data_IF_757256007551
#
_entry.id   IF_757256007551
#
_cell.length_a   1.000
_cell.length_b   1.000
_cell.length_c   1.000
_cell.angle_alpha   90.00
_cell.angle_beta   90.00
_cell.angle_gamma   90.00
#
_symmetry.space_group_name_H-M   'P 1'
#
loop_
_entity.id
_entity.type
_entity.pdbx_description
1 polymer ?
#
# COMPACT_ATOMS: atom_id res chain seq x y z
N UNK A 1 48.29 -2.25 -30.51
CA UNK A 1 48.36 -1.61 -29.05
C UNK A 1 46.69 -1.51 -29.73
N UNK A 2 46.13 -2.44 -28.71
CA UNK A 2 44.37 -1.89 -29.23
C UNK A 2 44.19 -1.80 -27.56
N UNK A 3 43.03 -0.66 -27.28
CA UNK A 3 42.59 -0.23 -26.26
C UNK A 3 41.41 -0.69 -25.72
N UNK A 4 41.21 -1.88 -25.17
CA UNK A 4 39.67 -2.08 -24.56
C UNK A 4 38.46 -1.23 -23.70
N UNK A 5 37.56 -0.43 -24.56
CA UNK A 5 37.13 0.23 -23.41
C UNK A 5 36.14 -0.48 -22.99
N UNK A 6 36.20 -0.01 -21.41
CA UNK A 6 35.18 -0.67 -20.52
C UNK A 6 34.06 0.32 -20.68
N UNK A 7 33.03 -0.34 -21.35
CA UNK A 7 31.66 -0.61 -21.13
C UNK A 7 31.05 -0.28 -19.27
N UNK A 8 31.14 0.97 -18.71
CA UNK A 8 30.66 0.90 -17.48
C UNK A 8 29.06 0.91 -17.70
N UNK A 9 28.30 -0.15 -17.17
CA UNK A 9 26.98 -0.14 -17.44
C UNK A 9 26.33 1.05 -16.50
N UNK A 10 25.66 1.85 -17.28
CA UNK A 10 24.66 2.70 -16.57
C UNK A 10 23.82 1.90 -15.83
N UNK A 11 23.86 1.77 -14.22
CA UNK A 11 22.87 1.20 -13.48
C UNK A 11 21.60 2.34 -13.60
N UNK A 12 20.45 2.27 -14.13
CA UNK A 12 19.22 2.85 -13.97
C UNK A 12 19.42 3.48 -13.11
N UNK A 13 18.99 4.72 -13.18
CA UNK A 13 18.73 5.32 -12.10
C UNK A 13 17.44 5.01 -11.61
N UNK A 14 17.22 4.84 -10.27
CA UNK A 14 15.91 4.28 -9.73
C UNK A 14 15.19 5.20 -9.55
N UNK A 15 14.08 5.80 -9.60
CA UNK A 15 13.20 6.93 -9.89
C UNK A 15 13.36 7.62 -8.72
N UNK A 16 13.62 9.27 -8.63
CA UNK A 16 13.38 9.82 -7.05
C UNK A 16 12.07 9.36 -6.55
N UNK A 17 12.53 9.23 -5.02
CA UNK A 17 10.88 9.42 -4.52
C UNK A 17 10.32 8.02 -3.79
N UNK A 18 11.00 7.00 -3.92
CA UNK A 18 10.44 5.32 -3.88
C UNK A 18 10.53 5.21 -2.03
N UNK A 19 9.29 4.97 -1.93
CA UNK A 19 9.18 3.81 -0.48
C UNK A 19 10.34 2.77 -0.68
N UNK A 20 10.92 2.74 0.10
CA UNK A 20 12.15 1.61 0.08
C UNK A 20 11.64 0.78 0.96
N UNK A 21 11.07 -0.66 0.81
CA UNK A 21 10.93 -1.66 2.09
C UNK A 21 12.73 -2.19 1.97
N UNK A 22 12.80 -2.69 3.78
CA UNK A 22 13.91 -3.18 4.07
C UNK A 22 13.75 -4.35 4.65
N UNK A 23 12.57 -4.72 5.10
CA UNK A 23 12.09 -5.71 6.35
C UNK A 23 10.96 -6.29 5.66
N UNK A 24 10.56 -7.27 6.11
CA UNK A 24 9.27 -8.27 5.95
C UNK A 24 8.69 -9.23 6.80
N UNK A 25 7.81 -9.47 8.10
CA UNK A 25 7.89 -10.03 8.70
C UNK A 25 6.49 -10.32 9.32
N UNK A 26 5.74 -11.83 9.23
CA UNK A 26 4.29 -11.59 9.67
C UNK A 26 4.56 -13.26 10.82
N UNK A 27 3.96 -12.72 11.78
CA UNK A 27 3.66 -13.27 13.32
C UNK A 27 3.21 -12.19 14.37
N UNK A 28 3.04 -13.04 15.57
CA UNK A 28 2.31 -12.55 17.17
C UNK A 28 3.21 -11.42 17.20
N UNK A 29 4.22 -10.42 16.96
CA UNK A 29 4.67 -9.43 17.29
C UNK A 29 4.27 -9.02 18.75
N UNK A 30 4.61 -9.60 19.55
CA UNK A 30 4.21 -9.46 20.87
C UNK A 30 5.03 -8.28 21.81
N UNK A 31 6.09 -7.56 21.31
CA UNK A 31 6.88 -6.50 21.38
C UNK A 31 5.73 -5.04 20.91
N UNK A 32 4.62 -4.93 20.21
CA UNK A 32 4.06 -3.76 19.83
C UNK A 32 2.57 -3.89 20.64
N UNK A 33 2.22 -4.93 21.31
CA UNK A 33 0.96 -5.35 22.03
C UNK A 33 0.87 -4.26 23.39
N UNK A 34 1.98 -4.47 24.27
CA UNK A 34 2.48 -3.20 25.05
C UNK A 34 2.25 -1.47 24.67
N UNK A 35 2.59 -1.52 23.58
CA UNK A 35 2.45 -0.10 22.76
C UNK A 35 1.32 0.62 22.47
N UNK A 36 0.34 -0.56 22.06
CA UNK A 36 -1.22 -0.07 21.06
C UNK A 36 -1.70 -1.10 21.57
N UNK A 37 -2.65 -0.79 22.70
CA UNK A 37 -3.67 -1.44 23.28
C UNK A 37 -4.94 -1.88 22.24
N UNK A 38 -5.48 -1.41 21.34
CA UNK A 38 -6.06 -2.31 20.24
C UNK A 38 -5.93 -3.08 19.42
N UNK A 39 -4.38 -3.75 19.54
CA UNK A 39 -4.29 -4.79 18.95
C UNK A 39 -4.75 -5.92 20.35
N UNK A 40 -5.19 -7.16 18.91
CA UNK A 40 -5.67 -8.54 19.41
C UNK A 40 -4.52 -8.96 20.28
N UNK A 41 -4.31 -9.32 21.54
CA UNK A 41 -2.90 -10.09 22.41
C UNK A 41 -2.73 -11.42 21.28
N UNK A 42 -1.14 -12.06 21.10
CA UNK A 42 -1.45 -12.98 20.05
C UNK A 42 -1.81 -12.61 18.73
N UNK A 43 -2.67 -12.19 18.36
CA UNK A 43 -3.13 -11.68 16.81
C UNK A 43 -1.80 -11.62 15.91
N UNK A 44 -2.20 -12.31 14.87
CA UNK A 44 -0.87 -12.08 13.86
C UNK A 44 -1.35 -10.80 13.35
N UNK A 45 0.53 -10.27 12.96
CA UNK A 45 0.46 -8.87 12.37
C UNK A 45 1.50 -8.91 11.18
N UNK A 46 1.16 -7.75 10.29
CA UNK A 46 2.28 -7.88 9.23
C UNK A 46 3.48 -6.53 9.62
N UNK A 47 4.62 -6.67 9.79
CA UNK A 47 5.76 -5.81 10.15
C UNK A 47 6.53 -5.77 8.95
N UNK A 48 6.47 -4.49 8.39
CA UNK A 48 7.25 -3.98 7.35
C UNK A 48 8.03 -3.10 7.94
N UNK A 49 9.47 -2.76 7.87
CA UNK A 49 10.30 -1.91 7.97
C UNK A 49 10.47 -0.83 6.80
N UNK A 50 10.40 0.17 6.65
CA UNK A 50 10.15 1.22 5.66
C UNK A 50 11.44 1.80 5.91
N UNK A 51 12.11 2.52 4.69
CA UNK A 51 13.09 3.97 4.84
C UNK A 51 12.30 4.36 3.61
N UNK A 52 12.08 5.94 3.55
CA UNK A 52 11.84 7.36 3.14
C UNK A 52 13.03 8.40 2.96
N UNK A 53 13.59 7.43 2.00
CA UNK A 53 15.14 8.40 1.91
C UNK A 53 15.11 9.42 1.49
N UNK A 54 13.79 9.55 0.23
CA UNK A 54 13.40 11.01 -0.77
C UNK A 54 12.76 11.07 -1.55
N UNK A 55 11.74 11.95 -0.61
CA UNK A 55 10.40 12.17 -0.84
C UNK A 55 10.45 13.58 -1.45
N UNK A 56 10.39 13.74 -2.59
CA UNK A 56 11.28 15.13 -2.74
C UNK A 56 10.17 16.47 -2.55
N UNK A 57 9.04 16.42 -2.48
CA UNK A 57 7.98 17.34 -3.23
C UNK A 57 7.28 17.76 -1.60
N UNK A 58 7.47 17.18 -0.54
CA UNK A 58 6.57 17.21 0.57
C UNK A 58 7.66 18.05 1.80
N UNK A 59 8.62 18.37 1.71
CA UNK A 59 9.30 19.74 2.36
C UNK A 59 8.25 20.48 2.95
N UNK A 60 7.41 20.95 2.44
CA UNK A 60 6.04 21.75 2.97
C UNK A 60 4.95 21.00 3.97
N UNK A 61 4.72 19.35 3.85
CA UNK A 61 3.95 18.67 4.52
C UNK A 61 2.88 18.08 3.37
N UNK A 62 2.07 17.56 3.84
CA UNK A 62 1.08 16.47 3.23
C UNK A 62 0.20 17.86 2.59
N UNK A 63 -0.19 18.05 1.12
CA UNK A 63 -0.89 18.95 0.58
C UNK A 63 -2.78 18.69 1.63
N UNK A 64 -3.20 19.87 1.79
CA UNK A 64 -4.66 19.83 2.19
C UNK A 64 -5.43 19.26 1.34
N UNK A 65 -5.58 19.02 0.18
CA UNK A 65 -6.13 18.60 -0.62
C UNK A 65 -6.35 16.67 -0.65
N UNK A 66 -5.13 16.29 0.24
CA UNK A 66 -4.66 14.75 0.02
C UNK A 66 -5.95 14.14 0.73
N UNK A 67 -6.60 14.47 1.93
CA UNK A 67 -7.01 13.66 2.87
C UNK A 67 -8.53 14.02 2.19
N UNK A 68 -9.17 14.81 1.96
CA UNK A 68 -10.59 14.94 1.15
C UNK A 68 -10.91 14.04 -0.31
N UNK A 69 -9.63 13.54 -0.73
CA UNK A 69 -8.91 13.22 -1.83
C UNK A 69 -8.90 11.44 -1.66
N UNK A 70 -8.52 11.27 -0.19
CA UNK A 70 -9.06 9.88 0.23
C UNK A 70 -9.86 9.58 0.73
N UNK A 71 -9.79 10.52 1.33
CA UNK A 71 -11.95 10.28 1.38
C UNK A 71 -12.98 9.91 1.34
N UNK A 72 -13.15 10.47 -0.40
CA UNK A 72 -13.71 10.28 -1.27
C UNK A 72 -13.85 8.55 -1.82
N UNK A 73 -12.17 7.99 -1.83
CA UNK A 73 -11.78 6.65 -2.08
C UNK A 73 -12.16 6.15 -0.87
N UNK A 74 -12.24 6.07 1.01
CA UNK A 74 -11.84 5.74 1.69
C UNK A 74 -13.15 6.25 2.44
N UNK A 75 -14.03 6.57 2.93
CA UNK A 75 -15.21 7.13 2.84
C UNK A 75 -15.34 7.08 5.11
N UNK A 76 -14.44 6.31 5.80
CA UNK A 76 -14.33 5.56 6.93
C UNK A 76 -13.48 6.34 7.59
N UNK A 77 -12.17 6.72 6.70
CA UNK A 77 -10.45 7.06 7.03
C UNK A 77 -10.81 8.17 7.72
N UNK A 78 -11.87 8.81 7.83
CA UNK A 78 -11.68 10.08 8.32
C UNK A 78 -12.39 9.78 9.76
N UNK A 79 -13.09 8.65 10.42
CA UNK A 79 -13.20 8.12 11.33
C UNK A 79 -12.36 7.46 12.18
N UNK A 80 -11.38 7.11 11.70
CA UNK A 80 -9.96 6.71 12.26
C UNK A 80 -9.77 7.39 13.42
N UNK A 81 -9.39 6.56 14.24
CA UNK A 81 -8.88 7.23 16.11
C UNK A 81 -7.60 6.81 15.83
N UNK A 82 -6.53 7.81 16.00
CA UNK A 82 -5.09 7.57 16.44
C UNK A 82 -5.01 7.47 18.27
N UNK A 83 -3.75 7.03 18.12
CA UNK A 83 -3.12 6.86 19.86
C UNK A 83 -3.82 8.28 20.60
N UNK A 84 -3.97 8.30 21.61
CA UNK A 84 -4.62 9.34 22.29
C UNK A 84 -6.05 9.88 22.00
N UNK A 85 -6.97 9.13 20.98
CA UNK A 85 -7.97 9.56 20.74
C UNK A 85 -8.20 10.67 19.70
N UNK A 86 -7.56 10.93 19.14
CA UNK A 86 -7.22 11.85 17.96
C UNK A 86 -8.04 11.15 16.79
N UNK A 87 -8.51 11.96 15.57
CA UNK A 87 -9.04 11.58 14.40
C UNK A 87 -7.71 12.41 13.26
N UNK A 88 -7.45 11.09 12.44
CA UNK A 88 -6.20 11.17 11.37
C UNK A 88 -6.26 12.85 10.95
N UNK A 89 -7.10 13.35 10.68
CA UNK A 89 -7.24 14.69 10.39
C UNK A 89 -6.40 15.65 11.20
N UNK A 90 -7.03 15.35 12.69
CA UNK A 90 -6.26 16.70 13.68
C UNK A 90 -4.87 15.91 13.65
N UNK A 91 -4.81 14.73 13.78
CA UNK A 91 -3.34 14.56 13.99
C UNK A 91 -2.49 14.91 12.74
N UNK A 92 -2.59 14.65 11.63
CA UNK A 92 -1.86 15.15 10.72
C UNK A 92 -1.29 16.74 10.14
N UNK A 93 -2.85 17.70 10.35
CA UNK A 93 -2.82 18.91 10.50
C UNK A 93 -2.90 19.93 11.26
N UNK A 94 -2.53 18.90 12.35
CA UNK A 94 -2.59 19.60 13.98
C UNK A 94 -0.88 21.00 13.77
N UNK A 95 -0.21 20.34 13.28
CA UNK A 95 1.01 21.04 13.11
C UNK A 95 0.96 21.80 11.89
N UNK A 96 0.76 22.88 12.04
CA UNK A 96 0.81 23.87 10.73
C UNK A 96 2.07 24.71 11.24
N UNK A 97 2.99 24.79 9.98
CA UNK A 97 4.26 25.13 10.78
C UNK A 97 4.14 26.67 10.38
N UNK A 98 4.61 27.37 11.07
CA UNK A 98 4.83 29.09 11.16
C UNK A 98 5.29 29.31 9.98
N UNK A 99 4.42 30.82 9.98
CA UNK A 99 4.79 30.95 8.30
C UNK A 99 6.58 31.49 8.44
N UNK A 100 6.66 30.95 7.40
CA UNK A 100 8.32 31.36 7.21
C UNK A 100 9.37 30.42 7.58
N UNK A 101 9.04 29.03 8.18
CA UNK A 101 9.14 27.89 8.69
C UNK A 101 8.73 26.82 8.11
N UNK A 102 9.92 25.91 6.91
CA UNK A 102 9.25 24.56 6.75
C UNK A 102 8.99 23.73 7.56
N UNK A 103 8.44 22.62 7.46
CA UNK A 103 8.61 21.51 8.82
C UNK A 103 9.60 20.48 9.01
N UNK A 104 10.32 20.49 9.30
CA UNK A 104 11.77 19.14 9.76
C UNK A 104 11.06 18.20 8.67
N UNK A 105 12.04 17.91 7.94
CA UNK A 105 11.63 16.44 7.19
C UNK A 105 11.32 15.17 7.77
N UNK A 106 11.75 14.94 8.85
CA UNK A 106 11.66 14.05 9.95
C UNK A 106 9.82 13.74 10.58
N UNK A 107 9.59 15.55 10.20
CA UNK A 107 7.83 15.26 10.97
C UNK A 107 6.91 14.74 9.58
N UNK A 108 7.45 15.40 8.42
CA UNK A 108 6.64 14.86 7.26
C UNK A 108 6.60 13.40 6.64
N UNK A 109 7.95 12.83 7.25
CA UNK A 109 7.84 11.38 6.95
C UNK A 109 7.28 10.39 8.00
N UNK A 110 7.04 11.31 8.93
CA UNK A 110 6.38 10.58 9.81
C UNK A 110 4.85 10.81 9.66
N UNK A 111 4.28 11.76 9.76
CA UNK A 111 2.87 11.87 8.83
C UNK A 111 2.66 10.71 7.56
N UNK A 112 3.59 11.45 6.92
CA UNK A 112 3.53 9.91 5.92
C UNK A 112 3.08 8.76 5.97
N UNK A 113 3.97 8.36 6.85
CA UNK A 113 4.16 7.09 7.17
C UNK A 113 2.56 6.45 8.19
N UNK A 114 2.42 7.26 8.82
CA UNK A 114 1.22 7.50 9.49
C UNK A 114 -0.25 7.30 8.50
N UNK A 115 -0.27 7.76 7.51
CA UNK A 115 -1.22 7.93 6.60
C UNK A 115 -1.20 6.61 5.83
N UNK A 116 -0.36 6.28 5.53
CA UNK A 116 -0.03 5.11 5.10
C UNK A 116 -0.66 4.23 5.54
N UNK A 117 -0.20 4.03 7.10
CA UNK A 117 -0.91 3.20 7.68
C UNK A 117 -3.02 2.68 7.48
N UNK A 118 -3.00 4.49 7.96
CA UNK A 118 -4.71 4.09 7.87
C UNK A 118 -5.11 3.89 6.75
N UNK A 119 -4.38 4.02 5.21
CA UNK A 119 -5.16 3.92 4.17
C UNK A 119 -5.31 2.24 3.98
N UNK A 120 -3.78 1.37 4.26
CA UNK A 120 -3.52 0.22 4.59
C UNK A 120 -4.80 -0.39 5.06
N UNK A 121 -5.02 0.23 6.33
CA UNK A 121 -5.79 -0.11 7.07
C UNK A 121 -7.83 -0.58 6.97
N UNK A 122 -7.65 0.57 5.92
CA UNK A 122 -9.37 0.22 5.14
C UNK A 122 -8.70 -0.31 3.90
N UNK A 123 -7.96 -0.82 3.80
CA UNK A 123 -7.83 -1.86 2.93
C UNK A 123 -7.80 -3.36 3.20
N UNK A 124 -7.20 -3.54 4.06
CA UNK A 124 -6.95 -4.66 5.09
C UNK A 124 -8.50 -5.05 5.45
N UNK A 125 -9.18 -3.84 5.84
CA UNK A 125 -11.18 -4.21 5.82
C UNK A 125 -11.67 -4.44 4.84
N UNK A 126 -11.36 -3.90 3.65
CA UNK A 126 -11.94 -4.01 2.77
C UNK A 126 -11.79 -5.72 2.24
N UNK A 127 -10.90 -6.15 2.13
CA UNK A 127 -10.26 -7.38 1.68
C UNK A 127 -10.66 -8.04 2.45
N UNK A 128 -11.18 -7.80 3.75
CA UNK A 128 -11.95 -9.16 4.32
C UNK A 128 -11.45 -9.34 6.11
N UNK A 129 -10.27 -9.07 6.17
CA UNK A 129 -9.32 -9.92 7.59
C UNK A 129 -10.71 -9.30 8.49
N UNK A 130 -11.52 -8.91 8.46
CA UNK A 130 -12.59 -8.30 9.40
C UNK A 130 -13.08 -7.07 9.26
N UNK A 131 -14.31 -6.77 11.02
CA UNK A 131 -14.38 -5.56 11.02
C UNK A 131 -13.74 -4.69 11.60
N UNK A 132 -12.54 -5.33 12.50
CA UNK A 132 -11.69 -4.65 13.00
C UNK A 132 -9.98 -4.10 13.05
N UNK A 133 -9.53 -3.87 12.67
CA UNK A 133 -7.44 -3.60 12.37
C UNK A 133 -6.94 -2.41 12.67
N UNK A 134 -6.48 -2.69 13.96
CA UNK A 134 -5.32 -2.08 14.29
C UNK A 134 -3.97 -1.84 13.47
N UNK A 135 -3.27 -1.00 13.48
CA UNK A 135 -2.18 -0.73 12.96
C UNK A 135 -1.38 0.21 13.68
N UNK A 136 0.10 0.54 13.73
CA UNK A 136 1.11 0.99 14.54
C UNK A 136 2.24 1.76 13.66
N UNK A 137 2.27 2.96 13.81
CA UNK A 137 3.54 3.33 12.87
C UNK A 137 4.76 3.76 14.19
N UNK A 138 6.01 3.48 14.24
CA UNK A 138 6.89 3.52 15.07
C UNK A 138 8.18 4.21 14.13
N UNK A 139 8.51 5.32 14.61
CA UNK A 139 9.64 6.06 14.20
C UNK A 139 10.79 5.76 14.90
N UNK A 140 12.07 5.63 13.84
CA UNK A 140 13.29 5.33 14.49
C UNK A 140 14.09 6.56 14.90
N UNK A 141 15.05 6.07 16.14
CA UNK A 141 15.37 7.82 16.51
C UNK A 141 16.60 7.76 15.79
N UNK A 142 17.35 7.08 14.79
CA UNK A 142 18.15 7.32 13.73
C UNK A 142 18.32 5.82 13.08
N UNK A 143 18.20 5.90 11.82
CA UNK A 143 18.00 7.04 10.97
C UNK A 143 16.26 7.41 10.80
N UNK A 144 15.96 8.96 11.05
CA UNK A 144 15.04 9.69 10.79
C UNK A 144 13.46 9.50 9.87
N UNK A 145 14.11 8.91 8.83
CA UNK A 145 13.22 8.09 7.68
C UNK A 145 13.21 6.80 7.61
N UNK A 146 13.19 6.60 9.04
CA UNK A 146 13.09 4.94 8.93
C UNK A 146 11.84 4.44 10.08
N UNK A 147 11.13 3.46 9.48
CA UNK A 147 9.79 3.44 10.38
C UNK A 147 9.58 1.86 10.32
N UNK A 148 9.14 1.36 11.60
CA UNK A 148 8.42 0.16 11.81
C UNK A 148 6.99 0.50 11.70
N UNK A 149 6.34 -0.03 10.53
CA UNK A 149 4.62 0.01 10.54
C UNK A 149 4.23 -1.63 10.46
N UNK A 150 2.99 -1.63 11.46
CA UNK A 150 2.38 -2.75 11.75
C UNK A 150 0.79 -2.65 11.32
N UNK A 151 0.33 -4.01 10.87
CA UNK A 151 -0.90 -4.26 10.65
C UNK A 151 -1.46 -5.36 10.71
N UNK A 152 -2.35 -5.37 11.72
CA UNK A 152 -3.08 -6.43 12.39
C UNK A 152 -3.93 -7.28 10.68
N UNK A 153 -3.33 -8.52 10.93
CA UNK A 153 -4.01 -9.40 9.73
C UNK A 153 -3.85 -10.81 10.08
N UNK A 154 -3.99 -11.47 9.62
CA UNK A 154 -4.13 -12.93 9.55
C UNK A 154 -3.74 -13.87 8.63
N UNK A 155 -3.78 -13.01 7.31
CA UNK A 155 -3.00 -13.64 6.17
C UNK A 155 -2.34 -12.30 5.74
N UNK A 156 -0.88 -12.75 6.01
CA UNK A 156 0.48 -11.78 5.02
C UNK A 156 -0.15 -11.31 3.90
N UNK A 157 -0.78 -12.10 3.28
CA UNK A 157 -0.98 -11.77 1.89
C UNK A 157 -2.12 -10.63 1.58
N UNK A 158 -2.84 -10.48 2.61
CA UNK A 158 -4.10 -9.13 3.26
C UNK A 158 -3.19 -8.51 2.75
N UNK A 159 -2.55 -8.02 4.31
CA UNK A 159 -1.70 -6.98 5.00
C UNK A 159 -0.52 -6.51 4.17
N UNK A 160 0.22 -7.52 3.17
CA UNK A 160 1.22 -7.04 2.48
C UNK A 160 0.08 -6.06 0.72
N UNK A 161 -1.00 -6.69 0.59
CA UNK A 161 -1.62 -6.62 -0.61
C UNK A 161 -1.87 -4.91 -0.17
N UNK A 162 -2.83 -4.95 0.94
CA UNK A 162 -3.20 -3.56 1.48
C UNK A 162 -2.29 -2.65 1.78
N UNK A 163 -0.79 -2.54 1.78
CA UNK A 163 -0.35 -1.79 2.10
C UNK A 163 0.41 -1.36 0.59
N UNK A 164 0.70 -2.29 -0.28
CA UNK A 164 1.04 -1.93 -1.94
C UNK A 164 0.40 -1.23 -2.92
N UNK A 165 -1.60 -1.72 -2.27
CA UNK A 165 -2.64 -0.55 -2.61
C UNK A 165 -2.58 0.58 -1.85
N UNK A 166 -2.27 0.73 -0.92
CA UNK A 166 -1.89 1.84 0.05
C UNK A 166 -1.12 2.93 -0.70
N UNK A 167 0.44 2.58 -0.69
CA UNK A 167 1.52 3.35 -1.45
C UNK A 167 0.87 3.49 -2.63
N UNK A 168 0.51 2.57 -3.57
CA UNK A 168 -0.01 3.07 -5.00
C UNK A 168 -1.04 4.31 -4.86
N UNK A 169 -2.03 4.04 -4.22
CA UNK A 169 -3.21 5.40 -3.80
C UNK A 169 -2.76 6.88 -3.60
N UNK A 170 -1.46 6.89 -2.67
CA UNK A 170 -1.03 7.41 -1.93
C UNK A 170 0.35 8.34 -3.02
N UNK A 171 0.58 7.48 -3.73
CA UNK A 171 1.51 8.26 -4.89
C UNK A 171 0.50 8.80 -5.78
N UNK A 172 -0.32 8.19 -6.29
CA UNK A 172 -1.30 8.61 -7.21
C UNK A 172 -1.63 10.03 -6.58
N UNK A 173 -2.15 10.56 -5.28
CA UNK A 173 -2.99 11.37 -5.00
C UNK A 173 -2.10 12.07 -4.48
N UNK A 174 -0.54 12.06 -4.16
CA UNK A 174 0.12 13.53 -4.11
C UNK A 174 0.87 13.65 -4.99
N UNK A 175 1.13 12.79 -5.81
CA UNK A 175 1.86 13.46 -7.15
C UNK A 175 1.09 13.86 -8.28
N UNK A 176 0.02 13.33 -8.47
CA UNK A 176 -1.06 13.16 -9.87
C UNK A 176 -1.99 14.14 -8.97
N UNK A 177 -2.36 14.26 -7.98
CA UNK A 177 -3.78 15.06 -7.26
C UNK A 177 -4.99 14.18 -7.64
N UNK A 178 -4.75 13.19 -8.02
CA UNK A 178 -6.24 12.26 -8.18
C UNK A 178 -5.98 10.67 -7.44
N UNK A 179 -7.04 9.81 -7.48
CA UNK A 179 -6.48 8.61 -7.16
C UNK A 179 -6.86 7.73 -8.27
N UNK A 180 -5.93 6.60 -8.42
CA UNK A 180 -5.97 5.98 -9.40
C UNK A 180 -7.65 5.04 -9.95
N UNK A 181 -8.03 5.01 -11.05
CA UNK A 181 -9.59 4.76 -11.61
C UNK A 181 -9.90 3.53 -10.78
N UNK A 182 -9.05 2.70 -10.57
CA UNK A 182 -9.32 1.41 -9.88
C UNK A 182 -9.15 1.14 -8.18
N UNK A 183 -9.02 2.59 -7.60
CA UNK A 183 -8.73 2.54 -6.43
C UNK A 183 -9.76 2.30 -5.05
N UNK A 184 -11.29 2.03 -5.50
CA UNK A 184 -12.18 2.15 -4.63
C UNK A 184 -12.66 0.39 -5.32
N UNK A 185 -11.87 0.05 -6.08
CA UNK A 185 -11.91 -1.57 -6.71
C UNK A 185 -10.83 -2.58 -5.56
N UNK A 186 -9.79 -2.21 -5.18
CA UNK A 186 -8.88 -2.59 -5.19
C UNK A 186 -9.03 -4.28 -4.03
N UNK A 187 -9.71 -3.38 -2.79
CA UNK A 187 -10.54 -4.48 -1.65
C UNK A 187 -11.32 -4.93 -1.86
N UNK A 188 -12.25 -4.60 -2.96
CA UNK A 188 -13.18 -5.54 -3.05
C UNK A 188 -12.81 -6.48 -4.23
N UNK A 189 -12.30 -6.47 -4.94
CA UNK A 189 -11.23 -7.42 -6.11
C UNK A 189 -10.72 -8.54 -5.56
N UNK A 190 -9.67 -7.68 -4.41
CA UNK A 190 -9.00 -8.93 -3.59
C UNK A 190 -9.50 -9.84 -2.72
N UNK A 191 -10.74 -9.32 -2.05
CA UNK A 191 -11.37 -9.91 -1.14
C UNK A 191 -12.53 -11.34 -1.99
N UNK A 192 -12.89 -10.59 -3.84
CA UNK A 192 -13.50 -11.84 -4.45
C UNK A 192 -12.81 -12.94 -4.94
N UNK A 193 -10.95 -12.73 -4.83
CA UNK A 193 -10.41 -13.55 -5.02
C UNK A 193 -9.91 -14.40 -4.18
N UNK A 194 -9.72 -13.80 -2.88
CA UNK A 194 -9.92 -14.43 -1.60
C UNK A 194 -10.90 -16.00 -1.53
N UNK A 195 -12.23 -15.43 -1.36
CA UNK A 195 -13.52 -16.25 -1.40
C UNK A 195 -13.11 -17.22 -2.36
N UNK A 196 -12.31 -17.46 -3.37
CA UNK A 196 -12.72 -18.23 -4.35
C UNK A 196 -11.01 -18.45 -4.75
N UNK A 197 -10.14 -18.42 -3.70
CA UNK A 197 -8.98 -18.72 -3.40
C UNK A 197 -8.34 -19.98 -4.52
N UNK A 198 -9.34 -21.05 -5.38
CA UNK A 198 -8.86 -21.87 -6.12
C UNK A 198 -9.61 -21.83 -7.56
N UNK A 199 -10.04 -20.90 -7.77
CA UNK A 199 -10.75 -20.52 -9.30
C UNK A 199 -9.43 -19.91 -10.35
N UNK A 200 -9.73 -20.24 -11.29
CA UNK A 200 -8.74 -19.45 -12.27
C UNK A 200 -10.27 -18.78 -12.73
N UNK A 201 -10.02 -17.06 -13.32
CA UNK A 201 -11.00 -16.74 -13.09
C UNK A 201 -10.74 -15.63 -14.47
N UNK A 202 -11.43 -15.35 -15.78
CA UNK A 202 -11.48 -14.20 -16.63
C UNK A 202 -12.19 -12.92 -16.10
N UNK A 203 -11.56 -11.68 -16.56
CA UNK A 203 -12.29 -10.32 -16.45
C UNK A 203 -13.78 -10.15 -16.10
N UNK A 204 -14.46 -10.93 -17.68
CA UNK A 204 -15.83 -11.13 -18.00
C UNK A 204 -16.42 -11.55 -17.02
N UNK A 205 -15.76 -12.95 -16.10
CA UNK A 205 -16.51 -13.14 -15.36
C UNK A 205 -16.76 -12.48 -13.67
N UNK A 206 -15.32 -11.88 -13.64
CA UNK A 206 -15.16 -10.75 -12.56
C UNK A 206 -16.27 -9.91 -12.27
N UNK A 207 -16.32 -9.08 -13.47
CA UNK A 207 -17.00 -7.81 -13.80
C UNK A 207 -18.44 -8.40 -13.58
N UNK A 208 -18.93 -9.81 -14.44
CA UNK A 208 -20.43 -10.03 -14.26
C UNK A 208 -20.60 -10.33 -12.65
N UNK A 209 -20.00 -10.66 -12.19
CA UNK A 209 -20.03 -10.87 -10.23
C UNK A 209 -20.00 -9.47 -9.35
N UNK A 210 -19.10 -8.94 -10.16
CA UNK A 210 -18.96 -7.69 -8.69
C UNK A 210 -19.78 -6.40 -8.86
N UNK A 211 -19.82 -6.39 -10.22
CA UNK A 211 -20.70 -5.47 -11.26
C UNK A 211 -20.30 -3.81 -10.89
N UNK A 212 -20.37 -2.95 -12.25
CA UNK A 212 -19.95 -1.66 -11.77
C UNK A 212 -19.20 -1.44 -12.89
N UNK A 213 -18.33 -0.60 -13.39
CA UNK A 213 -17.31 0.30 -14.39
C UNK A 213 -16.08 -0.50 -14.75
N UNK A 214 -16.22 -0.96 -15.97
CA UNK A 214 -15.44 -1.73 -16.40
C UNK A 214 -13.78 -1.64 -16.39
N UNK A 215 -13.43 -0.27 -16.54
CA UNK A 215 -11.87 -0.28 -16.71
C UNK A 215 -11.25 0.32 -15.28
N UNK A 216 -11.95 0.55 -14.20
CA UNK A 216 -11.96 0.90 -13.07
C UNK A 216 -11.36 -0.75 -12.29
N UNK A 217 -12.55 -2.05 -12.58
CA UNK A 217 -12.09 -3.28 -12.10
C UNK A 217 -10.80 -3.38 -12.93
N UNK A 218 -10.44 -3.41 -14.70
CA UNK A 218 -9.57 -4.02 -15.26
C UNK A 218 -8.26 -3.41 -14.71
N UNK A 219 -8.14 -2.22 -14.15
CA UNK A 219 -6.68 -1.20 -13.77
C UNK A 219 -6.59 -2.32 -12.33
N UNK A 220 -7.75 -2.70 -11.49
CA UNK A 220 -7.45 -3.00 -10.02
C UNK A 220 -6.99 -4.50 -10.27
N UNK A 221 -7.33 -5.51 -11.34
CA UNK A 221 -6.93 -6.91 -11.68
C UNK A 221 -5.28 -6.67 -12.33
N UNK A 222 -5.54 -5.77 -13.22
CA UNK A 222 -3.95 -5.20 -13.70
C UNK A 222 -3.03 -5.14 -12.78
N UNK A 223 -3.15 -4.05 -11.80
CA UNK A 223 -2.37 -3.82 -10.72
C UNK A 223 -2.01 -4.86 -9.03
N UNK A 224 -3.33 -5.43 -8.87
CA UNK A 224 -3.02 -6.54 -8.16
C UNK A 224 -2.53 -7.99 -8.79
N UNK A 225 -1.99 -7.90 -10.02
CA UNK A 225 -1.38 -9.02 -10.73
C UNK A 225 -0.24 -8.57 -10.61
N UNK A 226 0.12 -7.05 -10.92
CA UNK A 226 1.89 -6.47 -10.74
C UNK A 226 2.42 -6.64 -9.64
N UNK A 227 1.73 -6.20 -8.24
CA UNK A 227 1.91 -6.41 -6.81
C UNK A 227 1.74 -8.15 -6.55
N UNK A 228 1.66 -9.04 -7.52
CA UNK A 228 1.93 -10.60 -7.10
C UNK A 228 1.04 -10.81 -5.78
N UNK A 229 -0.51 -9.38 -5.72
CA UNK A 229 -1.41 -10.27 -4.72
C UNK A 229 -2.50 -11.43 -6.08
N UNK A 230 -2.50 -11.08 -7.64
CA UNK A 230 -2.55 -12.11 -8.43
C UNK A 230 -2.17 -12.72 -9.12
N UNK A 231 -2.01 -13.74 -10.34
CA UNK A 231 -1.54 -14.65 -11.08
C UNK A 231 -1.87 -14.30 -12.19
N UNK A 232 -1.18 -13.21 -13.06
CA UNK A 232 -2.09 -13.45 -14.35
C UNK A 232 -1.48 -14.15 -15.55
N UNK A 233 -2.34 -14.75 -15.88
CA UNK A 233 -2.74 -16.09 -16.66
C UNK A 233 -2.70 -15.86 -18.44
N UNK A 234 -1.78 -15.80 -19.47
CA UNK A 234 -2.01 -15.47 -20.73
C UNK A 234 -2.11 -16.35 -21.50
N UNK A 235 -3.14 -16.54 -22.58
CA UNK A 235 -3.28 -18.30 -23.34
C UNK A 235 -3.93 -17.42 -24.40
N UNK A 236 -3.36 -17.91 -25.52
CA UNK A 236 -4.30 -17.45 -26.58
C UNK A 236 -4.67 -19.18 -27.56
N UNK A 237 -6.44 -18.77 -27.68
CA UNK A 237 -6.72 -20.14 -28.13
C UNK A 237 -7.43 -20.06 -29.92
N UNK A 238 -6.88 -18.54 -30.09
CA UNK A 238 -7.88 -18.17 -31.47
C UNK A 238 -6.93 -17.99 -32.39
N UNK A 239 -7.21 -18.45 -34.07
CA UNK A 239 -6.19 -17.51 -35.10
C UNK A 239 -6.39 -16.07 -35.00
N UNK A 240 -6.81 -15.40 -34.30
CA UNK A 240 -7.47 -14.43 -34.53
C UNK A 240 -5.85 -13.07 -33.77
N UNK A 241 -4.96 -14.24 -33.28
CA UNK A 241 -4.19 -13.26 -32.33
C UNK A 241 -4.29 -12.62 -31.06
N UNK A 242 -6.14 -12.61 -30.82
CA UNK A 242 -6.16 -12.32 -29.29
C UNK A 242 -6.04 -12.94 -28.29
N UNK A 243 -4.97 -12.24 -27.54
CA UNK A 243 -4.61 -12.75 -26.27
C UNK A 243 -5.71 -12.57 -25.21
N UNK A 244 -6.19 -13.78 -24.41
CA UNK A 244 -6.85 -13.70 -23.29
C UNK A 244 -6.46 -13.95 -22.30
N UNK A 245 -7.08 -13.25 -20.99
CA UNK A 245 -6.22 -13.02 -20.01
C UNK A 245 -7.24 -13.34 -18.66
N UNK A 246 -6.72 -14.32 -17.69
CA UNK A 246 -6.89 -15.53 -16.56
C UNK A 246 -6.30 -14.42 -15.44
N UNK A 247 -7.34 -14.72 -14.10
CA UNK A 247 -6.21 -14.49 -13.22
C UNK A 247 -6.73 -15.57 -11.68
N UNK A 248 -5.97 -15.64 -11.25
CA UNK A 248 -5.98 -16.34 -9.74
C UNK A 248 -5.52 -15.19 -8.48
N UNK A 249 -6.04 -16.43 -7.57
CA UNK A 249 -4.63 -15.82 -6.10
C UNK A 249 -3.67 -16.50 -6.46
N UNK A 250 -2.45 -15.70 -5.86
CA UNK A 250 -1.15 -15.75 -5.76
C UNK A 250 -1.29 -17.40 -4.24
N UNK A 251 -0.81 -17.91 -4.79
CA UNK A 251 0.00 -18.48 -3.43
C UNK A 251 0.35 -18.43 -2.17
N UNK A 252 1.36 -17.30 -2.51
CA UNK A 252 1.99 -16.83 -1.51
C UNK A 252 2.63 -15.13 -2.20
N UNK A 253 2.34 -14.36 -1.33
CA UNK A 253 3.78 -12.98 -1.57
C UNK A 253 4.75 -13.46 -1.10
N UNK A 254 5.70 -12.82 -1.73
CA UNK A 254 7.38 -13.29 -1.38
C UNK A 254 7.55 -12.21 -0.24
N UNK A 255 7.77 -12.52 0.58
CA UNK A 255 8.01 -11.58 1.85
C UNK A 255 9.44 -10.70 1.68
N UNK A 256 9.93 -10.68 0.53
CA UNK A 256 11.44 -10.54 0.27
C UNK A 256 11.37 -9.50 -0.08
N UNK A 257 11.66 -7.99 0.82
CA UNK A 257 11.79 -6.71 0.42
C UNK A 257 11.96 -6.60 -1.02
N UNK A 258 12.86 -6.81 -1.78
CA UNK A 258 13.41 -6.98 -3.25
C UNK A 258 12.06 -6.61 -3.76
N UNK A 259 11.28 -7.70 -3.64
CA UNK A 259 10.26 -8.00 -4.52
C UNK A 259 9.04 -7.72 -3.92
N UNK A 260 8.98 -6.11 -3.27
CA UNK A 260 8.25 -5.11 -2.84
C UNK A 260 7.94 -4.32 -3.66
N UNK A 261 7.16 -3.89 -4.06
CA UNK A 261 7.34 -2.86 -4.55
C UNK A 261 6.33 -1.51 -4.29
N UNK A 262 6.88 -0.44 -3.63
CA UNK A 262 5.80 0.45 -2.47
C UNK A 262 6.21 1.96 -3.92
#
# INVERSE_FOLDING_TARGET
>A
MRQKGAHRGQRAGTPDGQIRVLAVSHGAHPEVETLHEGFVPGGAKLKVTLDLLDLPPFAEGIPPSTIPLLGAVFPNLLRHRCCGGNDVHSTLFRRKPRPGCALPPAETQTDLCHLLEHVALELVVAMGSGSRCSGLTCAYRAPLHRFDLFLECEDARVGLGALQCAAHILHAVLVQGEPPAGAMRYGETARYFLRRSRSVLNPGEVLADLQGEPVALEEALRFLARVGFLVEEHFSFDFSGTTHYRYRLSAALPLQPENIFI
#
